data_IF_558284834139
#
_entry.id   IF_558284834139
#
_cell.length_a   1.000
_cell.length_b   1.000
_cell.length_c   1.000
_cell.angle_alpha   90.00
_cell.angle_beta   90.00
_cell.angle_gamma   90.00
#
_symmetry.space_group_name_H-M   'P 1'
#
loop_
_entity.id
_entity.type
_entity.pdbx_description
1 polymer ?
#
# COMPACT_ATOMS: atom_id res chain seq x y z
N UNK A 1 5.89 -51.01 -16.29
CA UNK A 1 6.84 -50.96 -14.77
C UNK A 1 6.14 -49.80 -13.47
N UNK A 2 4.49 -50.47 -13.33
CA UNK A 2 4.12 -49.13 -12.31
C UNK A 2 4.78 -49.11 -11.23
N UNK A 3 5.25 -47.98 -10.80
CA UNK A 3 5.65 -47.72 -9.49
C UNK A 3 4.22 -47.49 -8.49
N UNK A 4 3.97 -48.27 -7.64
CA UNK A 4 3.00 -48.27 -6.86
C UNK A 4 3.63 -47.59 -5.50
N UNK A 5 2.95 -46.01 -5.92
CA UNK A 5 3.35 -44.82 -4.96
C UNK A 5 2.52 -45.29 -3.95
N UNK A 6 3.11 -45.52 -2.93
CA UNK A 6 2.97 -46.53 -1.11
C UNK A 6 1.95 -44.89 -0.92
N UNK A 7 2.24 -43.69 -1.32
CA UNK A 7 1.90 -42.37 -0.34
C UNK A 7 0.50 -41.84 -1.28
N UNK A 8 -0.57 -42.00 -0.80
CA UNK A 8 -1.59 -41.09 -1.09
C UNK A 8 -1.19 -40.04 -1.41
N UNK A 9 -2.27 -39.29 -3.12
CA UNK A 9 -2.21 -37.99 -3.34
C UNK A 9 -2.12 -37.30 -2.12
N UNK A 10 -2.82 -36.87 -1.18
CA UNK A 10 -2.96 -36.40 -0.11
C UNK A 10 -1.87 -36.31 1.07
N UNK A 11 -0.88 -37.46 0.97
CA UNK A 11 0.11 -37.45 1.65
C UNK A 11 1.63 -36.60 0.73
N UNK A 12 1.32 -36.58 -0.53
CA UNK A 12 2.22 -36.16 -1.70
C UNK A 12 2.08 -34.21 -0.48
N UNK A 13 0.51 -34.18 -1.06
CA UNK A 13 0.37 -32.58 -0.74
C UNK A 13 0.81 -31.99 0.87
N UNK A 14 0.61 -33.28 1.48
CA UNK A 14 0.97 -32.84 3.32
C UNK A 14 2.40 -33.00 3.50
N UNK A 15 3.45 -33.69 2.31
CA UNK A 15 5.17 -33.31 2.16
C UNK A 15 5.53 -32.28 1.50
N UNK A 16 4.66 -32.28 0.81
CA UNK A 16 5.08 -30.70 -0.02
C UNK A 16 4.94 -29.26 1.00
N UNK A 17 3.52 -29.49 2.03
CA UNK A 17 3.73 -28.36 2.69
C UNK A 17 4.88 -28.08 3.71
N UNK A 18 4.74 -29.22 4.33
CA UNK A 18 6.13 -29.62 5.63
C UNK A 18 7.10 -28.82 4.97
N UNK A 19 7.37 -29.35 4.14
CA UNK A 19 8.90 -28.66 2.95
C UNK A 19 8.76 -27.55 2.88
N UNK A 20 7.82 -27.12 2.47
CA UNK A 20 7.63 -25.15 2.24
C UNK A 20 7.69 -24.93 3.61
N UNK A 21 7.06 -25.44 4.89
CA UNK A 21 7.25 -24.73 6.15
C UNK A 21 8.70 -24.92 6.19
N UNK A 22 9.39 -26.56 6.42
CA UNK A 22 10.56 -26.67 6.74
C UNK A 22 12.02 -25.72 6.01
N UNK A 23 11.76 -25.58 4.86
CA UNK A 23 12.06 -24.18 3.80
C UNK A 23 12.51 -23.36 4.55
N UNK A 24 10.63 -22.09 4.90
CA UNK A 24 11.24 -20.91 5.62
C UNK A 24 11.73 -21.03 6.64
N UNK A 25 11.26 -21.75 7.78
CA UNK A 25 11.82 -21.95 9.30
C UNK A 25 13.49 -21.80 9.21
N UNK A 26 14.37 -22.70 7.66
CA UNK A 26 15.68 -23.21 7.58
C UNK A 26 16.26 -21.50 7.29
N UNK A 27 15.31 -21.20 6.19
CA UNK A 27 15.82 -19.51 5.78
C UNK A 27 15.83 -18.51 6.82
N UNK A 28 14.89 -18.37 7.82
CA UNK A 28 14.79 -17.85 9.16
C UNK A 28 15.36 -17.70 9.99
N UNK A 29 15.71 -18.95 10.03
CA UNK A 29 16.45 -19.40 11.55
C UNK A 29 18.46 -19.32 10.98
N UNK A 30 18.66 -19.14 9.55
CA UNK A 30 19.88 -19.16 8.80
C UNK A 30 19.99 -17.24 8.28
N UNK A 31 19.31 -16.80 8.52
CA UNK A 31 19.30 -15.62 8.48
C UNK A 31 19.35 -14.99 9.88
N UNK A 32 18.83 -15.49 10.73
CA UNK A 32 19.03 -14.83 12.21
C UNK A 32 20.39 -15.36 12.91
N UNK A 33 21.14 -16.45 12.21
CA UNK A 33 22.56 -16.90 12.40
C UNK A 33 23.46 -15.47 11.83
N UNK A 34 23.32 -15.34 10.29
CA UNK A 34 24.36 -14.50 9.34
C UNK A 34 24.57 -13.37 9.52
N UNK A 35 22.94 -12.67 9.95
CA UNK A 35 23.05 -11.27 10.15
C UNK A 35 23.46 -10.92 11.12
N UNK A 36 24.26 -9.32 10.88
CA UNK A 36 24.89 -9.05 12.16
C UNK A 36 23.72 -7.99 13.15
N UNK A 37 23.75 -8.84 14.52
CA UNK A 37 23.54 -8.12 15.18
C UNK A 37 23.53 -7.14 16.37
N UNK A 38 23.29 -5.94 15.95
CA UNK A 38 24.01 -4.23 15.99
C UNK A 38 22.28 -3.73 16.37
N UNK A 39 21.50 -3.71 17.48
CA UNK A 39 20.58 -3.46 18.12
C UNK A 39 21.02 -2.37 18.90
N UNK A 40 20.03 -0.93 18.04
CA UNK A 40 20.27 0.80 18.69
C UNK A 40 18.24 1.03 18.85
N UNK A 41 18.48 1.63 19.82
CA UNK A 41 17.59 2.53 20.03
C UNK A 41 16.52 2.95 18.90
N UNK A 42 17.46 3.63 18.18
CA UNK A 42 16.99 4.72 16.77
C UNK A 42 16.56 3.54 16.13
N UNK A 43 16.97 1.93 15.73
CA UNK A 43 17.06 1.01 14.71
C UNK A 43 15.55 0.55 15.59
N UNK A 44 15.16 0.09 16.42
CA UNK A 44 14.13 -0.22 17.59
C UNK A 44 13.03 0.76 17.30
N UNK A 45 13.15 1.93 17.00
CA UNK A 45 11.84 3.06 16.86
C UNK A 45 11.13 2.47 15.96
N UNK A 46 9.53 3.25 15.80
CA UNK A 46 8.66 2.97 14.63
C UNK A 46 8.92 4.04 14.03
N UNK A 47 9.16 3.69 12.75
CA UNK A 47 9.39 4.50 11.37
C UNK A 47 8.39 5.59 11.70
N UNK A 48 8.46 6.95 11.44
CA UNK A 48 7.21 7.69 11.10
C UNK A 48 8.32 9.25 10.39
N UNK A 49 8.92 8.78 9.48
CA UNK A 49 9.41 10.38 8.86
C UNK A 49 10.64 10.85 9.55
N UNK A 50 10.93 10.02 10.60
CA UNK A 50 11.90 10.75 11.44
C UNK A 50 11.65 11.98 12.62
N UNK A 51 10.02 12.06 12.83
CA UNK A 51 9.17 12.27 13.82
C UNK A 51 9.10 11.19 14.91
N UNK A 52 8.77 11.07 16.00
CA UNK A 52 8.62 10.28 17.31
C UNK A 52 6.93 9.98 17.02
N UNK A 53 6.72 8.70 17.05
CA UNK A 53 5.28 8.13 16.66
C UNK A 53 4.70 8.60 17.65
N UNK A 54 3.41 9.67 17.76
CA UNK A 54 2.65 10.03 18.63
C UNK A 54 1.09 9.57 18.16
N UNK A 55 0.49 9.03 19.27
CA UNK A 55 -0.64 8.46 19.79
C UNK A 55 -0.96 7.15 20.12
N UNK A 56 -1.70 6.56 19.86
CA UNK A 56 -1.91 5.44 20.43
C UNK A 56 -2.30 4.71 18.91
N UNK A 57 -1.70 3.11 19.01
CA UNK A 57 -1.28 2.53 18.11
C UNK A 57 -2.66 1.78 17.44
N UNK A 58 -3.58 1.67 18.52
CA UNK A 58 -4.97 1.02 19.27
C UNK A 58 -5.95 2.00 18.26
N UNK A 59 -6.00 2.86 17.20
CA UNK A 59 -7.23 3.43 16.50
C UNK A 59 -8.34 2.45 16.01
N UNK A 60 -9.20 3.35 15.97
CA UNK A 60 -10.74 2.61 15.35
C UNK A 60 -10.13 2.28 13.26
N UNK A 61 -10.08 1.73 13.47
CA UNK A 61 -10.34 1.57 11.84
C UNK A 61 -11.97 1.70 11.04
N UNK A 62 -11.40 2.28 9.59
CA UNK A 62 -12.75 2.30 8.98
C UNK A 62 -13.64 0.93 9.35
N UNK A 63 -15.25 0.94 9.17
CA UNK A 63 -15.83 -0.17 9.49
C UNK A 63 -16.37 -0.30 7.97
N UNK A 64 -15.79 -0.17 7.03
CA UNK A 64 -16.08 -0.36 5.40
C UNK A 64 -15.08 -1.54 5.17
N UNK A 65 -13.83 -1.59 5.94
CA UNK A 65 -13.04 -2.59 6.06
C UNK A 65 -13.50 -4.05 6.14
N UNK A 66 -14.79 -4.15 7.54
CA UNK A 66 -15.79 -5.04 8.05
C UNK A 66 -16.80 -5.30 6.73
N UNK A 67 -17.47 -4.27 6.29
CA UNK A 67 -18.39 -4.39 5.08
C UNK A 67 -17.71 -5.51 4.05
N UNK A 68 -16.31 -4.95 3.52
CA UNK A 68 -16.01 -6.00 2.51
C UNK A 68 -15.90 -7.30 2.56
N UNK A 69 -15.39 -7.61 4.11
CA UNK A 69 -15.04 -9.12 4.64
C UNK A 69 -16.40 -9.51 4.04
N UNK A 70 -17.05 -9.08 4.88
CA UNK A 70 -18.34 -9.39 4.88
C UNK A 70 -19.30 -10.28 3.72
N UNK A 71 -18.85 -9.25 2.58
CA UNK A 71 -19.79 -9.41 1.54
C UNK A 71 -18.79 -10.20 1.03
N UNK A 72 -17.42 -10.56 0.70
CA UNK A 72 -16.88 -11.23 0.32
C UNK A 72 -16.58 -12.68 1.05
N UNK A 73 -17.32 -13.12 2.53
CA UNK A 73 -17.39 -14.10 3.21
C UNK A 73 -18.82 -14.63 2.23
N UNK A 74 -19.50 -13.73 1.79
CA UNK A 74 -20.46 -14.17 1.56
C UNK A 74 -20.87 -14.93 -0.04
N UNK A 75 -19.90 -14.33 -0.58
CA UNK A 75 -19.25 -14.27 -1.87
C UNK A 75 -18.54 -16.20 -1.66
N UNK A 76 -17.66 -16.19 -1.22
CA UNK A 76 -16.49 -17.27 -0.77
C UNK A 76 -17.96 -18.55 -0.03
N UNK A 77 -18.65 -18.27 0.77
CA UNK A 77 -19.99 -19.57 0.94
C UNK A 77 -20.76 -19.99 -0.24
N UNK A 78 -21.12 -19.14 -1.38
CA UNK A 78 -21.62 -19.44 -2.53
C UNK A 78 -21.34 -19.64 -3.62
N UNK A 79 -19.75 -20.03 -3.44
CA UNK A 79 -18.95 -20.22 -4.30
C UNK A 79 -18.38 -21.60 -4.06
N UNK A 80 -18.49 -22.59 -2.60
CA UNK A 80 -19.23 -23.69 -1.82
C UNK A 80 -20.13 -24.22 -2.85
N UNK A 81 -21.28 -23.79 -3.01
CA UNK A 81 -22.70 -23.80 -3.67
C UNK A 81 -21.91 -24.65 -5.18
N UNK A 82 -21.65 -23.50 -6.16
CA UNK A 82 -21.31 -23.97 -7.14
C UNK A 82 -20.29 -24.97 -7.46
N UNK A 83 -19.33 -25.37 -6.59
CA UNK A 83 -18.59 -26.49 -7.08
C UNK A 83 -18.99 -27.60 -7.21
N UNK A 84 -19.71 -27.90 -6.58
CA UNK A 84 -20.78 -29.49 -6.56
C UNK A 84 -21.70 -29.62 -8.04
N UNK A 85 -22.40 -27.94 -8.50
CA UNK A 85 -22.90 -28.02 -9.26
C UNK A 85 -22.13 -28.26 -10.50
N UNK A 86 -21.13 -27.36 -10.19
CA UNK A 86 -20.10 -27.72 -11.57
C UNK A 86 -19.84 -29.15 -11.73
N UNK A 87 -19.73 -30.08 -11.50
CA UNK A 87 -19.14 -31.62 -11.35
C UNK A 87 -20.31 -32.60 -11.81
N UNK A 88 -21.57 -31.97 -11.29
CA UNK A 88 -22.91 -32.95 -11.49
C UNK A 88 -23.79 -32.15 -13.11
N UNK A 89 -23.24 -30.64 -13.73
CA UNK A 89 -23.71 -30.02 -14.88
C UNK A 89 -23.52 -30.90 -15.93
N UNK A 90 -22.55 -31.23 -16.03
CA UNK A 90 -22.01 -32.47 -17.02
C UNK A 90 -21.93 -33.72 -17.36
N UNK A 91 -22.65 -34.21 -16.44
CA UNK A 91 -23.07 -35.85 -15.77
C UNK A 91 -24.08 -36.45 -17.29
N UNK A 92 -23.52 -36.92 -18.20
CA UNK A 92 -24.06 -37.75 -19.13
C UNK A 92 -25.23 -38.63 -18.76
N UNK A 93 -25.16 -39.64 -17.69
CA UNK A 93 -26.63 -40.19 -17.39
C UNK A 93 -27.69 -39.02 -16.99
N UNK A 94 -27.39 -38.37 -16.25
CA UNK A 94 -28.07 -37.34 -15.69
C UNK A 94 -29.14 -36.72 -17.21
N UNK A 95 -27.99 -35.53 -17.80
CA UNK A 95 -28.41 -35.49 -19.44
C UNK A 95 -29.36 -36.70 -20.14
N UNK A 96 -28.78 -38.02 -20.25
CA UNK A 96 -29.68 -39.39 -21.41
C UNK A 96 -31.34 -39.30 -20.41
N UNK A 97 -31.09 -39.39 -18.82
CA UNK A 97 -32.29 -39.34 -18.35
C UNK A 97 -33.61 -38.49 -18.50
N UNK A 98 -32.81 -37.21 -18.95
CA UNK A 98 -33.96 -36.34 -18.82
C UNK A 98 -33.30 -35.00 -19.93
N UNK A 99 -33.94 -35.02 -20.85
CA UNK A 99 -33.64 -33.59 -21.79
C UNK A 99 -33.56 -32.37 -21.79
N UNK A 100 -34.14 -32.48 -20.48
CA UNK A 100 -34.18 -30.85 -19.62
C UNK A 100 -33.06 -30.58 -18.89
N UNK A 101 -32.66 -31.63 -18.32
CA UNK A 101 -31.57 -31.39 -17.28
C UNK A 101 -30.77 -30.42 -17.46
N UNK A 102 -29.88 -30.26 -18.27
CA UNK A 102 -29.37 -29.09 -19.17
C UNK A 102 -29.83 -27.39 -18.86
N UNK A 103 -30.65 -27.41 -19.67
CA UNK A 103 -31.41 -26.05 -19.22
C UNK A 103 -32.02 -26.01 -17.91
N UNK A 104 -32.77 -26.92 -16.95
CA UNK A 104 -33.23 -26.48 -15.63
C UNK A 104 -31.97 -26.41 -14.91
N UNK A 105 -31.06 -27.43 -14.79
CA UNK A 105 -30.03 -26.62 -13.85
C UNK A 105 -29.54 -25.41 -14.38
N UNK A 106 -28.75 -24.84 -15.95
CA UNK A 106 -28.58 -24.10 -16.14
C UNK A 106 -29.36 -22.52 -15.72
N UNK A 107 -30.88 -22.55 -15.68
CA UNK A 107 -31.29 -21.68 -15.40
C UNK A 107 -31.38 -21.39 -13.99
N UNK A 108 -31.55 -22.37 -12.96
CA UNK A 108 -31.60 -22.34 -11.61
C UNK A 108 -29.73 -21.70 -11.29
N UNK A 109 -28.74 -22.16 -12.00
CA UNK A 109 -27.64 -21.02 -11.51
C UNK A 109 -27.90 -19.98 -11.76
N UNK A 110 -28.06 -19.75 -13.20
CA UNK A 110 -28.32 -17.98 -13.75
C UNK A 110 -29.03 -17.64 -12.48
N UNK A 111 -30.41 -17.78 -11.90
CA UNK A 111 -30.85 -17.29 -10.84
C UNK A 111 -30.43 -16.66 -9.71
N UNK A 112 -29.46 -18.01 -9.56
CA UNK A 112 -28.66 -18.05 -8.20
C UNK A 112 -27.37 -17.36 -8.60
N UNK A 113 -26.67 -17.55 -9.36
CA UNK A 113 -25.67 -16.07 -9.69
C UNK A 113 -26.62 -14.67 -9.72
N UNK A 114 -27.69 -14.61 -10.33
CA UNK A 114 -27.97 -13.55 -10.63
C UNK A 114 -28.60 -12.46 -9.19
N UNK A 115 -29.00 -13.52 -8.16
CA UNK A 115 -29.20 -12.86 -6.93
C UNK A 115 -27.96 -12.39 -6.20
N UNK A 116 -26.97 -13.16 -6.42
CA UNK A 116 -25.99 -12.16 -6.01
C UNK A 116 -25.25 -11.40 -6.52
N UNK A 117 -25.54 -11.10 -8.07
CA UNK A 117 -25.24 -10.03 -8.46
C UNK A 117 -26.17 -8.81 -8.01
N UNK A 118 -27.34 -8.99 -8.21
CA UNK A 118 -28.28 -7.89 -7.15
C UNK A 118 -28.06 -7.71 -6.31
N UNK A 119 -27.61 -8.60 -5.14
CA UNK A 119 -26.86 -8.18 -3.96
C UNK A 119 -25.73 -6.91 -3.57
N UNK A 120 -24.74 -7.13 -4.83
CA UNK A 120 -23.29 -6.79 -5.00
C UNK A 120 -24.00 -5.38 -5.39
N UNK A 121 -24.54 -5.03 -6.86
CA UNK A 121 -25.21 -3.80 -7.28
C UNK A 121 -26.19 -3.27 -5.99
N UNK A 122 -26.78 -3.78 -5.42
CA UNK A 122 -27.23 -2.81 -3.76
C UNK A 122 -26.29 -2.16 -2.75
N UNK A 123 -25.65 -3.29 -2.92
CA UNK A 123 -24.44 -2.48 -2.03
C UNK A 123 -23.26 -1.49 -3.04
N UNK A 124 -23.14 -1.67 -4.13
CA UNK A 124 -22.65 -1.03 -4.69
C UNK A 124 -23.27 0.93 -5.02
N UNK A 125 -24.45 0.32 -5.31
CA UNK A 125 -25.44 1.44 -5.43
C UNK A 125 -25.44 2.67 -3.84
N UNK A 126 -25.70 1.80 -2.81
CA UNK A 126 -25.66 2.37 -1.17
C UNK A 126 -24.19 3.26 -1.38
N UNK A 127 -23.24 2.55 -2.06
CA UNK A 127 -21.78 3.44 -1.84
C UNK A 127 -20.87 3.06 -0.44
N UNK A 128 -21.45 1.57 0.19
CA UNK A 128 -20.72 0.79 1.27
C UNK A 128 -19.16 0.10 0.33
N UNK A 129 -19.03 0.36 -1.28
CA UNK A 129 -17.99 -0.47 -1.38
C UNK A 129 -16.57 1.39 -1.82
N UNK A 130 -17.67 2.01 -1.79
CA UNK A 130 -16.74 3.55 -1.85
C UNK A 130 -15.19 3.83 -1.08
N UNK A 131 -14.14 4.19 -1.66
CA UNK A 131 -13.53 4.35 -0.46
C UNK A 131 -13.34 5.90 -0.10
N UNK A 132 -12.48 6.25 1.16
CA UNK A 132 -12.53 7.18 1.64
C UNK A 132 -11.02 7.95 1.06
N UNK A 133 -11.34 9.08 0.18
CA UNK A 133 -10.58 9.85 0.11
C UNK A 133 -10.04 10.85 0.66
N UNK A 134 -8.43 10.61 1.13
CA UNK A 134 -8.07 11.66 2.05
C UNK A 134 -8.45 12.98 1.63
N UNK A 135 -9.30 13.90 2.44
CA UNK A 135 -9.54 15.44 2.39
C UNK A 135 -8.53 15.95 3.16
N UNK A 136 -7.17 16.16 2.05
CA UNK A 136 -6.21 17.36 2.65
C UNK A 136 -6.36 18.98 3.32
N UNK A 137 -6.51 19.03 4.47
CA UNK A 137 -6.85 20.34 5.07
C UNK A 137 -5.91 20.81 4.80
N UNK A 138 -5.64 21.88 3.79
CA UNK A 138 -4.47 22.79 3.58
C UNK A 138 -4.33 23.79 4.51
N UNK A 139 -3.00 23.86 5.28
CA UNK A 139 -3.23 25.02 5.81
C UNK A 139 -2.95 25.80 5.95
N UNK A 140 -4.17 27.11 6.09
CA UNK A 140 -4.37 28.38 5.49
C UNK A 140 -3.40 28.87 6.47
N UNK A 141 -1.79 29.20 6.42
CA UNK A 141 -0.92 29.90 6.74
C UNK A 141 -1.46 31.33 6.71
N UNK A 142 -1.26 32.38 7.13
CA UNK A 142 -1.00 33.80 7.52
C UNK A 142 0.37 34.29 6.67
N UNK A 143 0.29 33.74 5.30
CA UNK A 143 1.79 33.74 4.93
C UNK A 143 1.41 35.18 3.79
N UNK A 144 1.87 36.57 3.90
CA UNK A 144 1.82 37.10 2.91
C UNK A 144 2.40 37.24 1.36
N UNK A 145 2.48 35.56 1.18
CA UNK A 145 3.53 35.37 -0.09
C UNK A 145 1.97 34.87 -1.36
N UNK A 146 2.01 35.54 -1.94
CA UNK A 146 0.60 35.20 -3.19
C UNK A 146 1.19 34.31 -3.78
N UNK A 147 0.21 32.89 -4.07
CA UNK A 147 -0.15 31.66 -4.56
C UNK A 147 0.76 31.52 -6.25
N UNK A 148 0.74 32.86 -6.67
CA UNK A 148 1.94 33.05 -8.37
C UNK A 148 2.83 32.91 -7.64
N UNK A 149 3.51 33.34 -6.97
CA UNK A 149 5.15 33.12 -6.67
C UNK A 149 5.59 31.80 -6.83
N UNK A 150 4.96 30.96 -6.13
CA UNK A 150 5.04 29.26 -6.13
C UNK A 150 4.75 28.69 -7.66
N UNK A 151 3.90 29.33 -8.43
CA UNK A 151 3.29 28.87 -9.99
C UNK A 151 4.31 29.63 -10.70
N UNK A 152 5.32 30.53 -10.35
CA UNK A 152 6.56 30.92 -10.93
C UNK A 152 7.90 30.41 -10.59
N UNK A 153 8.39 30.09 -9.28
CA UNK A 153 9.15 28.68 -9.12
C UNK A 153 8.78 27.28 -9.55
N UNK A 154 7.43 27.02 -9.59
CA UNK A 154 7.23 25.33 -9.93
C UNK A 154 7.36 25.21 -11.66
N UNK A 155 7.10 26.44 -12.35
CA UNK A 155 7.36 26.69 -13.99
C UNK A 155 8.88 27.30 -14.34
N UNK A 156 9.59 27.76 -13.71
CA UNK A 156 11.10 27.75 -13.66
C UNK A 156 11.86 26.61 -13.62
N UNK A 157 12.57 26.56 -14.90
CA UNK A 157 13.08 25.32 -14.82
C UNK A 157 14.78 25.56 -13.96
N UNK A 158 15.14 25.14 -13.24
CA UNK A 158 16.30 24.99 -12.46
C UNK A 158 17.46 24.21 -13.32
N UNK A 159 18.73 24.60 -13.66
CA UNK A 159 19.89 23.87 -14.17
C UNK A 159 20.08 23.11 -12.85
N UNK A 160 20.30 21.59 -12.97
CA UNK A 160 20.60 21.15 -11.84
C UNK A 160 22.32 21.09 -11.76
N UNK A 161 22.84 21.40 -10.76
CA UNK A 161 24.35 21.99 -10.56
C UNK A 161 24.96 20.40 -10.16
N UNK A 162 25.88 20.03 -11.08
CA UNK A 162 26.68 18.82 -10.95
C UNK A 162 26.63 18.95 -9.52
N UNK A 163 26.34 17.53 -9.15
CA UNK A 163 26.55 16.92 -7.45
C UNK A 163 27.95 16.32 -7.31
N UNK A 164 29.05 17.24 -7.08
CA UNK A 164 29.97 16.88 -7.23
C UNK A 164 30.63 16.22 -5.57
N UNK A 165 31.10 15.48 -5.12
CA UNK A 165 31.47 14.62 -4.07
C UNK A 165 32.81 15.04 -3.55
N UNK A 166 33.46 15.95 -4.31
CA UNK A 166 34.77 16.68 -4.31
C UNK A 166 34.78 18.05 -3.52
N UNK A 167 34.88 18.11 -2.55
CA UNK A 167 34.93 19.27 -1.39
C UNK A 167 35.92 19.40 -1.93
N UNK A 168 35.78 20.56 -3.29
CA UNK A 168 37.18 21.75 -3.46
C UNK A 168 37.27 22.80 -2.09
N UNK A 169 37.57 22.66 -0.79
CA UNK A 169 38.56 23.19 -0.02
C UNK A 169 39.19 24.45 -0.92
N UNK A 170 38.36 25.30 -1.77
CA UNK A 170 38.87 26.23 -2.14
C UNK A 170 39.46 27.49 -1.03
N UNK A 171 41.01 27.28 -1.14
CA UNK A 171 41.61 27.93 0.27
C UNK A 171 41.66 29.48 0.04
N UNK A 172 40.97 29.71 0.71
CA UNK A 172 40.51 31.37 0.40
C UNK A 172 41.87 31.87 1.04
N UNK A 173 43.12 32.55 -0.24
CA UNK A 173 43.87 32.79 -0.33
C UNK A 173 44.06 34.25 0.32
N UNK A 174 44.80 34.87 1.33
CA UNK A 174 45.09 35.58 2.14
C UNK A 174 45.76 36.46 0.40
N UNK A 175 44.73 37.23 0.37
CA UNK A 175 45.35 38.21 -0.68
C UNK A 175 44.56 39.62 -0.21
N UNK A 176 45.67 40.49 0.44
CA UNK A 176 45.89 41.46 1.02
C UNK A 176 44.94 42.53 0.12
N UNK A 177 43.64 43.04 0.84
CA UNK A 177 42.84 43.70 -0.43
C UNK A 177 43.06 45.16 -0.03
N UNK A 178 43.82 46.10 -1.48
CA UNK A 178 44.00 47.41 -0.68
C UNK A 178 42.11 47.91 -0.60
N UNK A 179 42.69 49.39 0.22
CA UNK A 179 41.17 49.68 0.63
C UNK A 179 40.90 50.51 -0.40
N UNK A 180 39.69 49.77 -1.22
CA UNK A 180 39.15 50.46 -2.15
C UNK A 180 37.84 50.50 -2.10
N UNK A 181 37.35 51.27 -1.42
CA UNK A 181 35.34 51.33 -1.09
C UNK A 181 34.48 49.72 -1.68
N UNK A 182 34.15 49.19 -0.87
CA UNK A 182 33.23 48.00 -1.49
C UNK A 182 32.21 48.37 -1.66
N UNK A 183 31.67 48.27 -3.07
CA UNK A 183 30.51 48.58 -3.70
C UNK A 183 29.37 47.55 -2.75
N UNK A 184 28.48 47.79 -1.80
CA UNK A 184 27.63 47.38 -1.02
C UNK A 184 26.55 46.03 -1.88
N UNK A 185 26.83 44.78 -1.57
CA UNK A 185 25.98 43.87 -1.50
C UNK A 185 24.42 43.77 -1.78
N UNK A 186 24.12 43.45 -2.97
CA UNK A 186 22.69 44.04 -3.34
C UNK A 186 21.80 42.88 -2.19
N UNK A 187 21.14 44.04 -1.63
CA UNK A 187 20.05 43.77 -0.10
C UNK A 187 19.01 42.74 -0.46
N UNK A 188 18.89 41.84 -0.22
CA UNK A 188 17.61 40.92 -0.36
C UNK A 188 16.33 41.71 -0.38
N UNK A 189 15.76 41.26 -1.87
CA UNK A 189 14.12 42.21 -1.77
C UNK A 189 13.45 42.14 -1.07
N UNK A 190 13.62 41.12 0.26
CA UNK A 190 12.69 40.79 1.33
C UNK A 190 13.29 41.29 2.53
N UNK A 191 12.51 42.00 3.99
CA UNK A 191 12.91 41.52 5.24
C UNK A 191 12.10 41.02 5.57
N UNK A 192 12.15 39.55 5.90
CA UNK A 192 11.11 39.09 7.03
C UNK A 192 11.05 40.10 8.26
N UNK A 193 10.25 40.46 8.01
CA UNK A 193 9.99 41.33 10.21
C UNK A 193 8.98 39.88 10.81
N UNK A 194 9.64 38.96 11.81
CA UNK A 194 9.09 37.93 12.60
C UNK A 194 8.13 38.97 13.34
N UNK A 195 7.70 38.88 13.56
CA UNK A 195 6.54 39.29 15.01
C UNK A 195 6.99 38.22 16.17
N UNK A 196 6.78 38.43 17.50
CA UNK A 196 7.16 37.82 18.26
C UNK A 196 5.71 37.03 18.60
N UNK A 197 5.67 35.79 19.05
CA UNK A 197 4.25 35.27 19.47
C UNK A 197 4.19 36.14 20.76
N UNK A 198 2.98 36.61 20.88
CA UNK A 198 2.28 36.78 22.19
C UNK A 198 2.39 35.57 23.12
N UNK A 199 2.79 35.77 24.05
CA UNK A 199 3.31 34.79 25.36
C UNK A 199 1.73 34.60 25.57
N UNK A 200 1.36 33.50 25.50
CA UNK A 200 -0.49 33.04 25.99
C UNK A 200 0.24 31.85 27.45
#
# INVERSE_FOLDING_TARGET
MNEVSQITEFGKVFIMMLMGILIVTLTFFASRFIAPRKPNPEKLTSYECGENPSGNSWVQFNLRFYVIALIFLLFDVEMAFIIPWTTIFGNADLVAADSRWGWFTLTEMFIFIGILILGLVYAWKKGDLEWVKPQPKIPATDQAIPLSVYDTINNERYTVKPFTTERTVEAVATSDVPDTAAKPAPRPAFKPTFRKPASS
#
